data_IF_144424298057
#
_entry.id   IF_144424298057
#
_cell.length_a   1.000
_cell.length_b   1.000
_cell.length_c   1.000
_cell.angle_alpha   90.00
_cell.angle_beta   90.00
_cell.angle_gamma   90.00
#
_symmetry.space_group_name_H-M   'P 1'
#
loop_
_entity.id
_entity.type
_entity.pdbx_description
1 polymer ?
#
# COMPACT_ATOMS: atom_id res chain seq x y z
N UNK A 1 46.00 -8.27 -0.57
CA UNK A 1 45.22 -9.45 0.99
C UNK A 1 45.40 -8.13 1.84
N UNK A 2 44.89 -8.09 2.62
CA UNK A 2 45.26 -6.59 3.94
C UNK A 2 44.43 -7.37 4.70
N UNK A 3 45.32 -8.20 5.91
CA UNK A 3 44.48 -8.70 6.96
C UNK A 3 43.99 -7.47 7.71
N UNK A 4 42.17 -7.65 7.82
CA UNK A 4 42.04 -6.50 8.78
C UNK A 4 41.90 -7.50 10.38
N UNK A 5 42.47 -7.01 11.26
CA UNK A 5 42.67 -7.61 12.41
C UNK A 5 41.22 -6.86 13.26
N UNK A 6 39.95 -8.02 13.97
CA UNK A 6 38.94 -7.64 14.63
C UNK A 6 39.27 -7.70 15.64
N UNK A 7 39.09 -6.76 16.38
CA UNK A 7 39.08 -6.52 18.13
C UNK A 7 37.42 -5.83 18.52
N UNK A 8 37.38 -7.68 19.29
CA UNK A 8 36.93 -7.52 20.07
C UNK A 8 36.47 -6.88 21.34
N UNK A 9 35.44 -5.85 21.58
CA UNK A 9 35.21 -5.10 23.07
C UNK A 9 33.63 -5.49 23.56
N UNK A 10 33.95 -6.57 24.65
CA UNK A 10 32.93 -6.92 25.43
C UNK A 10 33.08 -6.07 26.74
N UNK A 11 31.65 -4.52 26.84
CA UNK A 11 31.91 -3.83 27.88
C UNK A 11 30.20 -3.81 28.09
N UNK A 12 30.59 -4.39 29.18
CA UNK A 12 29.00 -5.06 29.91
C UNK A 12 29.08 -3.53 31.09
N UNK A 13 28.27 -2.92 30.81
CA UNK A 13 27.67 -1.59 32.02
C UNK A 13 26.01 -1.63 32.56
N UNK A 14 26.23 -2.41 33.36
CA UNK A 14 25.09 -2.58 34.06
C UNK A 14 24.81 -1.06 34.83
N UNK A 15 23.98 -0.14 34.73
CA UNK A 15 23.35 0.37 34.97
C UNK A 15 21.80 0.54 35.96
N UNK A 16 22.16 0.93 37.72
CA UNK A 16 21.36 0.78 38.57
C UNK A 16 20.28 1.28 38.28
N UNK A 17 19.00 1.04 38.15
CA UNK A 17 17.78 1.78 38.81
C UNK A 17 18.04 2.33 40.57
N UNK A 18 18.15 3.22 40.49
CA UNK A 18 17.57 4.05 42.02
C UNK A 18 16.61 3.90 41.97
N UNK A 19 15.53 4.24 42.49
CA UNK A 19 14.30 4.14 42.75
C UNK A 19 14.77 5.69 44.05
N UNK A 20 13.57 6.40 43.76
CA UNK A 20 13.03 7.41 44.72
C UNK A 20 11.64 7.17 45.31
N UNK A 21 11.58 7.53 46.50
CA UNK A 21 10.20 6.97 46.97
C UNK A 21 9.48 8.26 47.55
N UNK A 22 8.29 8.69 47.74
CA UNK A 22 7.21 9.02 48.92
C UNK A 22 7.49 11.02 48.66
N UNK A 23 6.31 11.41 48.23
CA UNK A 23 5.44 11.80 49.75
C UNK A 23 4.28 12.17 49.34
N UNK A 24 2.87 11.97 50.28
CA UNK A 24 1.69 11.55 50.47
C UNK A 24 1.73 13.41 50.68
N UNK A 25 0.20 14.23 50.38
CA UNK A 25 -1.11 14.71 51.46
C UNK A 25 -1.60 15.38 50.34
N UNK A 26 -2.71 15.45 50.51
CA UNK A 26 -3.83 16.13 50.03
C UNK A 26 -4.37 16.69 49.69
N UNK A 27 -5.93 16.43 48.85
CA UNK A 27 -7.25 16.90 48.91
C UNK A 27 -7.40 18.73 49.14
N UNK A 28 -7.71 19.18 47.83
CA UNK A 28 -8.54 20.13 48.22
C UNK A 28 -9.68 20.52 47.83
N UNK A 29 -10.92 20.79 47.54
CA UNK A 29 -12.16 20.88 46.99
C UNK A 29 -12.16 22.45 46.85
N UNK A 30 -12.88 22.88 45.98
CA UNK A 30 -13.74 24.00 45.81
C UNK A 30 -14.00 24.93 44.82
N UNK A 31 -15.08 24.65 43.59
CA UNK A 31 -16.36 25.94 43.28
C UNK A 31 -15.15 26.93 42.61
N UNK A 32 -15.66 26.97 41.14
CA UNK A 32 -15.84 27.90 40.09
C UNK A 32 -17.67 28.53 40.39
N UNK A 33 -17.82 29.39 40.15
CA UNK A 33 -18.28 30.28 38.94
C UNK A 33 -17.90 31.46 38.26
N UNK A 34 -18.56 31.40 37.04
CA UNK A 34 -19.21 32.66 36.52
C UNK A 34 -18.54 33.59 35.67
N UNK A 35 -18.56 34.34 34.42
CA UNK A 35 -19.19 34.72 33.34
C UNK A 35 -19.33 35.63 32.84
N UNK A 36 -19.37 36.07 31.34
CA UNK A 36 -19.47 37.07 30.48
C UNK A 36 -18.75 37.77 29.91
N UNK A 37 -18.96 38.26 28.89
CA UNK A 37 -19.97 38.61 27.75
C UNK A 37 -18.57 39.20 26.46
N UNK A 38 -18.93 38.67 25.43
CA UNK A 38 -19.73 39.37 24.39
C UNK A 38 -19.40 40.46 23.55
N UNK A 39 -19.10 40.16 22.32
CA UNK A 39 -19.78 41.89 21.41
C UNK A 39 -18.40 42.48 21.24
N UNK A 40 -18.58 42.50 19.65
CA UNK A 40 -19.19 42.45 18.46
C UNK A 40 -18.11 43.60 17.35
N UNK A 41 -18.09 43.91 16.19
CA UNK A 41 -18.91 43.62 15.19
C UNK A 41 -18.34 43.94 13.63
N UNK A 42 -18.71 43.42 12.87
CA UNK A 42 -19.34 43.58 11.44
C UNK A 42 -18.55 44.70 10.53
N UNK A 43 -18.58 45.32 9.48
CA UNK A 43 -19.07 44.59 8.27
C UNK A 43 -18.19 45.21 7.18
N UNK A 44 -18.38 44.66 5.70
CA UNK A 44 -19.25 44.52 4.74
C UNK A 44 -18.94 45.73 3.49
N UNK A 45 -19.38 45.30 2.31
CA UNK A 45 -19.90 45.90 1.04
C UNK A 45 -18.35 45.92 0.25
N UNK A 46 -18.04 45.62 -0.90
CA UNK A 46 -19.19 45.53 -2.03
C UNK A 46 -18.29 45.93 -3.30
N UNK A 47 -18.40 45.30 -4.70
CA UNK A 47 -19.29 45.64 -6.09
C UNK A 47 -19.14 44.52 -7.01
N UNK A 48 -19.68 44.89 -7.88
CA UNK A 48 -20.04 43.65 -8.79
C UNK A 48 -18.84 44.80 -10.26
N UNK A 49 -18.78 43.28 -10.87
CA UNK A 49 -19.47 43.91 -12.25
C UNK A 49 -19.41 42.45 -13.53
N UNK A 50 -20.76 42.52 -14.38
CA UNK A 50 -21.10 41.64 -14.72
C UNK A 50 -20.57 42.05 -16.12
N UNK A 51 -19.81 40.78 -17.22
CA UNK A 51 -20.39 40.83 -18.56
C UNK A 51 -20.42 39.82 -19.45
N UNK A 52 -21.25 39.46 -20.43
CA UNK A 52 -21.94 38.43 -20.82
C UNK A 52 -21.85 38.45 -22.63
N UNK A 53 -21.55 37.88 -23.05
CA UNK A 53 -21.45 38.48 -24.58
C UNK A 53 -21.91 36.99 -25.60
N UNK A 54 -22.57 36.07 -25.59
CA UNK A 54 -22.91 35.21 -26.99
C UNK A 54 -22.35 35.45 -28.33
N UNK A 55 -22.36 34.47 -29.02
CA UNK A 55 -22.58 34.00 -29.78
C UNK A 55 -21.77 32.91 -30.39
N UNK A 56 -22.63 31.71 -30.90
CA UNK A 56 -23.16 31.07 -32.08
C UNK A 56 -22.09 30.56 -32.83
N UNK A 57 -22.65 29.02 -32.90
CA UNK A 57 -23.07 28.09 -34.13
C UNK A 57 -21.70 28.54 -35.34
N UNK A 58 -21.48 27.45 -36.12
CA UNK A 58 -22.19 26.35 -37.08
C UNK A 58 -21.54 25.19 -37.06
N UNK A 59 -22.07 24.14 -37.23
CA UNK A 59 -21.70 22.76 -37.92
C UNK A 59 -21.37 22.97 -39.61
N UNK A 60 -20.53 21.97 -39.89
CA UNK A 60 -20.86 21.57 -41.75
C UNK A 60 -20.16 20.60 -41.90
N UNK A 61 -20.52 19.22 -41.89
CA UNK A 61 -20.32 17.57 -42.69
C UNK A 61 -19.60 17.35 -43.91
N UNK A 62 -18.85 16.78 -43.64
CA UNK A 62 -18.84 15.76 -44.90
C UNK A 62 -18.07 16.23 -46.47
N UNK A 63 -17.04 15.02 -46.10
CA UNK A 63 -16.72 14.23 -47.82
C UNK A 63 -16.04 14.47 -48.75
N UNK A 64 -15.07 13.62 -48.84
CA UNK A 64 -14.66 12.81 -49.79
C UNK A 64 -13.65 13.28 -51.51
N UNK A 65 -12.50 11.55 -51.20
CA UNK A 65 -12.26 11.47 -52.63
C UNK A 65 -10.86 11.92 -53.18
N UNK A 66 -10.18 11.16 -53.57
CA UNK A 66 -9.99 9.93 -53.71
C UNK A 66 -8.72 9.82 -55.09
N UNK A 67 -8.63 8.08 -54.81
CA UNK A 67 -7.41 7.91 -55.84
C UNK A 67 -5.89 8.17 -56.29
N UNK A 68 -5.05 6.78 -55.61
CA UNK A 68 -4.00 6.14 -56.95
C UNK A 68 -2.65 7.06 -56.86
N UNK A 69 -1.58 6.16 -57.27
CA UNK A 69 -0.84 4.65 -57.17
C UNK A 69 0.34 4.44 -57.37
N UNK A 70 1.10 3.83 -57.18
CA UNK A 70 2.86 3.85 -57.41
C UNK A 70 3.62 2.61 -57.39
N UNK A 71 3.46 1.92 -57.31
CA UNK A 71 4.49 0.28 -57.34
C UNK A 71 5.78 0.58 -56.93
N UNK A 72 6.53 1.21 -56.35
CA UNK A 72 8.21 0.30 -56.42
C UNK A 72 8.50 -1.01 -55.67
N UNK A 73 8.85 -2.20 -55.88
CA UNK A 73 9.00 -3.51 -54.72
C UNK A 73 11.10 -3.17 -54.26
N UNK A 74 10.90 -2.86 -53.27
CA UNK A 74 12.35 -2.83 -52.74
C UNK A 74 12.94 -4.20 -51.88
N UNK A 75 13.24 -4.96 -52.35
CA UNK A 75 13.85 -6.14 -51.59
C UNK A 75 14.28 -5.59 -50.13
N UNK A 76 14.08 -6.20 -49.03
CA UNK A 76 14.62 -6.24 -48.14
C UNK A 76 15.37 -7.55 -47.54
N UNK A 77 16.13 -7.40 -47.09
CA UNK A 77 16.94 -8.86 -46.84
C UNK A 77 16.23 -9.47 -45.96
N UNK A 78 15.78 -11.11 -45.73
CA UNK A 78 14.87 -11.82 -44.35
C UNK A 78 16.29 -11.47 -43.83
N UNK A 79 16.75 -10.53 -42.72
CA UNK A 79 17.75 -10.66 -41.84
C UNK A 79 16.92 -11.64 -41.22
N UNK A 80 17.32 -13.17 -41.05
CA UNK A 80 16.63 -13.97 -39.75
C UNK A 80 17.63 -13.36 -38.69
N UNK A 81 16.91 -12.67 -37.84
CA UNK A 81 17.25 -12.39 -36.95
C UNK A 81 16.60 -14.09 -36.49
N UNK A 82 18.02 -14.87 -35.37
CA UNK A 82 18.16 -16.08 -34.71
C UNK A 82 17.25 -15.11 -33.21
N UNK A 83 16.28 -15.16 -33.28
CA UNK A 83 14.84 -15.00 -31.55
C UNK A 83 15.33 -16.09 -31.26
N UNK A 84 16.44 -16.40 -30.60
CA UNK A 84 16.67 -17.82 -29.92
C UNK A 84 15.13 -17.03 -28.52
N UNK A 85 14.06 -17.59 -29.07
CA UNK A 85 13.14 -17.44 -27.97
C UNK A 85 13.62 -17.02 -26.82
N UNK A 86 13.38 -16.07 -26.26
CA UNK A 86 14.23 -15.93 -24.74
C UNK A 86 12.69 -16.66 -24.07
N UNK A 87 13.15 -18.04 -23.33
CA UNK A 87 12.11 -18.68 -22.54
C UNK A 87 11.81 -18.15 -21.13
N UNK A 88 10.60 -17.68 -21.53
CA UNK A 88 9.46 -16.63 -20.52
C UNK A 88 9.77 -17.55 -19.00
N UNK A 89 10.62 -17.20 -18.17
CA UNK A 89 10.83 -17.98 -17.20
C UNK A 89 9.76 -18.04 -16.19
N UNK A 90 8.85 -16.98 -16.31
CA UNK A 90 7.59 -16.83 -15.49
C UNK A 90 6.77 -18.15 -16.09
N UNK A 91 6.72 -18.28 -16.93
CA UNK A 91 5.59 -19.01 -17.90
C UNK A 91 5.55 -20.64 -16.79
N UNK A 92 6.37 -21.13 -15.83
CA UNK A 92 6.02 -22.24 -15.56
C UNK A 92 5.87 -21.88 -13.38
N UNK A 93 5.08 -20.60 -13.68
CA UNK A 93 4.57 -20.80 -12.36
C UNK A 93 3.08 -20.04 -12.38
N UNK A 94 2.60 -20.31 -11.69
CA UNK A 94 0.98 -19.56 -11.46
C UNK A 94 0.93 -17.64 -11.45
N UNK A 95 -0.36 -17.54 -12.21
CA UNK A 95 -0.59 -15.99 -11.96
C UNK A 95 -0.19 -15.68 -10.22
N UNK A 96 -0.74 -16.36 -9.31
CA UNK A 96 -1.33 -16.11 -8.18
C UNK A 96 0.43 -15.84 -7.48
N UNK A 97 0.80 -16.94 -7.54
CA UNK A 97 2.60 -17.17 -7.36
C UNK A 97 3.18 -15.53 -7.93
N UNK A 98 3.30 -15.38 -9.09
CA UNK A 98 3.37 -14.23 -9.83
C UNK A 98 3.46 -13.10 -8.95
N UNK A 99 2.03 -13.18 -8.83
CA UNK A 99 1.38 -11.83 -7.94
C UNK A 99 2.06 -11.47 -6.90
N UNK A 100 1.72 -12.66 -5.81
CA UNK A 100 2.76 -12.56 -4.60
C UNK A 100 3.72 -12.11 -4.56
N UNK A 101 4.73 -12.73 -5.45
CA UNK A 101 5.85 -12.09 -5.78
C UNK A 101 6.39 -10.54 -6.17
N UNK A 102 5.70 -10.01 -6.84
CA UNK A 102 5.54 -8.91 -7.38
C UNK A 102 5.87 -7.95 -6.42
N UNK A 103 4.25 -8.09 -5.72
CA UNK A 103 3.61 -7.46 -4.40
C UNK A 103 4.22 -7.49 -3.60
N UNK A 104 5.27 -8.59 -3.01
CA UNK A 104 6.23 -8.34 -1.97
C UNK A 104 7.36 -7.44 -2.53
N UNK A 105 7.82 -7.63 -3.67
CA UNK A 105 8.87 -7.04 -4.20
C UNK A 105 8.87 -5.42 -4.28
N UNK A 106 7.74 -5.06 -4.36
CA UNK A 106 7.33 -3.47 -4.37
C UNK A 106 6.66 -2.99 -3.23
N UNK A 107 6.18 -3.85 -2.45
CA UNK A 107 5.63 -3.08 -0.92
C UNK A 107 6.03 -4.06 -0.33
N UNK A 108 6.67 -5.22 0.11
CA UNK A 108 7.19 -5.91 1.55
C UNK A 108 8.57 -5.11 2.26
N UNK A 109 8.15 -4.97 3.46
CA UNK A 109 9.07 -4.29 4.62
C UNK A 109 10.34 -4.90 4.37
N UNK A 110 10.54 -6.41 4.30
CA UNK A 110 11.84 -6.89 4.04
C UNK A 110 12.29 -7.60 2.70
N UNK A 111 13.23 -7.03 1.26
CA UNK A 111 13.22 -7.98 0.14
C UNK A 111 14.42 -8.51 0.16
N UNK A 112 14.92 -9.09 1.50
CA UNK A 112 15.75 -9.91 1.77
C UNK A 112 15.62 -10.92 3.01
N UNK A 113 13.91 -11.32 3.01
CA UNK A 113 12.69 -11.99 3.28
C UNK A 113 13.30 -13.74 3.32
N UNK A 114 13.78 -14.34 4.12
CA UNK A 114 13.88 -15.86 3.49
C UNK A 114 12.73 -17.00 3.65
N UNK A 115 11.51 -16.46 3.74
CA UNK A 115 10.12 -16.92 3.67
C UNK A 115 9.13 -16.07 3.07
N UNK A 116 8.29 -16.23 2.38
CA UNK A 116 6.73 -15.35 2.45
C UNK A 116 5.94 -16.20 2.44
N UNK A 117 4.87 -16.09 4.06
CA UNK A 117 3.56 -16.40 4.25
C UNK A 117 2.88 -15.76 3.44
N UNK A 118 1.49 -17.05 2.48
CA UNK A 118 0.26 -16.60 1.98
C UNK A 118 -0.71 -16.49 2.63
N UNK A 119 -1.80 -15.74 3.28
CA UNK A 119 -2.82 -16.16 3.66
C UNK A 119 -3.85 -15.67 3.46
N UNK A 120 -4.86 -16.06 2.63
CA UNK A 120 -6.28 -16.07 1.59
C UNK A 120 -7.23 -15.58 3.23
N UNK A 121 -7.48 -14.60 2.69
CA UNK A 121 -8.75 -14.03 4.24
C UNK A 121 -10.22 -13.60 3.25
N UNK A 122 -11.56 -14.61 3.50
CA UNK A 122 -12.34 -14.52 2.50
C UNK A 122 -13.14 -12.96 3.41
N UNK A 123 -13.97 -12.30 2.27
CA UNK A 123 -15.04 -11.13 2.26
C UNK A 123 -16.28 -11.94 3.92
N UNK A 124 -16.30 -10.61 4.63
CA UNK A 124 -16.94 -11.05 5.89
C UNK A 124 -16.13 -11.39 7.19
N UNK A 125 -14.97 -11.94 6.61
CA UNK A 125 -14.10 -11.85 7.90
C UNK A 125 -13.79 -10.78 9.06
N UNK A 126 -14.34 -10.72 10.35
CA UNK A 126 -13.44 -9.91 11.13
C UNK A 126 -12.39 -9.50 11.05
N UNK A 127 -11.83 -8.33 11.01
CA UNK A 127 -10.57 -7.56 11.03
C UNK A 127 -9.69 -7.99 12.27
N UNK A 128 -10.26 -7.54 13.46
CA UNK A 128 -9.74 -8.38 14.84
C UNK A 128 -11.08 -8.97 15.26
N UNK A 129 -11.24 -10.61 15.24
CA UNK A 129 -12.01 -11.44 16.33
C UNK A 129 -12.14 -11.04 18.04
N UNK A 130 -10.80 -10.54 18.14
CA UNK A 130 -11.24 -10.07 20.01
C UNK A 130 -11.74 -8.85 20.04
N UNK A 131 -12.57 -8.08 19.17
CA UNK A 131 -12.95 -6.90 19.79
C UNK A 131 -14.29 -6.73 18.83
N UNK A 132 -15.22 -6.46 19.74
CA UNK A 132 -16.70 -6.58 19.43
C UNK A 132 -17.05 -5.51 18.44
N UNK A 133 -16.20 -4.46 18.40
CA UNK A 133 -16.28 -2.99 17.79
C UNK A 133 -15.78 -3.32 16.28
N UNK A 134 -15.19 -4.79 16.14
CA UNK A 134 -14.15 -4.70 14.90
C UNK A 134 -15.05 -5.25 13.46
N UNK A 135 -15.01 -4.22 12.60
CA UNK A 135 -15.33 -4.63 11.44
C UNK A 135 -15.30 -5.63 10.50
N UNK A 136 -15.61 -5.86 9.44
CA UNK A 136 -14.98 -7.29 8.30
C UNK A 136 -14.39 -6.26 7.45
N UNK A 137 -13.54 -7.44 6.59
CA UNK A 137 -12.83 -7.18 5.40
C UNK A 137 -14.01 -7.27 4.23
N UNK A 138 -14.06 -6.09 3.33
CA UNK A 138 -15.09 -5.75 2.22
C UNK A 138 -14.89 -6.57 1.16
N UNK A 139 -13.72 -7.43 1.11
CA UNK A 139 -13.35 -8.21 -0.71
C UNK A 139 -12.57 -9.16 0.09
N UNK A 140 -12.53 -10.32 -0.72
CA UNK A 140 -11.51 -11.47 -0.16
C UNK A 140 -10.00 -10.64 -0.26
N UNK A 141 -9.04 -10.86 0.78
CA UNK A 141 -7.82 -10.35 0.84
C UNK A 141 -6.85 -11.22 0.93
N UNK A 142 -5.39 -11.13 0.44
CA UNK A 142 -4.26 -11.75 0.66
C UNK A 142 -3.42 -11.00 1.51
N UNK A 143 -3.24 -11.58 2.88
CA UNK A 143 -1.91 -11.20 3.65
C UNK A 143 -0.53 -11.81 3.48
N UNK A 144 0.45 -10.86 2.60
CA UNK A 144 1.84 -11.85 2.77
C UNK A 144 2.51 -11.10 3.86
N UNK A 145 3.53 -11.92 4.53
CA UNK A 145 4.19 -11.70 6.02
C UNK A 145 5.43 -12.51 6.27
N UNK A 146 6.45 -12.31 6.07
CA UNK A 146 7.76 -12.75 6.41
C UNK A 146 7.37 -13.47 7.82
N UNK A 147 8.57 -14.74 7.99
CA UNK A 147 8.66 -15.36 9.05
C UNK A 147 8.75 -14.86 10.26
N UNK A 148 9.28 -13.65 10.19
CA UNK A 148 10.06 -13.30 11.46
C UNK A 148 8.98 -11.78 11.63
N UNK A 149 8.33 -11.21 13.07
CA UNK A 149 8.03 -9.75 12.79
C UNK A 149 8.36 -8.27 12.04
N UNK A 150 10.00 -8.40 12.22
CA UNK A 150 10.71 -7.57 11.80
C UNK A 150 10.76 -7.72 9.70
N UNK A 151 10.34 -8.85 9.37
CA UNK A 151 10.26 -8.99 8.12
C UNK A 151 8.78 -7.85 7.88
N UNK A 152 7.58 -8.09 8.43
CA UNK A 152 6.55 -6.98 8.29
C UNK A 152 5.84 -8.09 7.17
N UNK A 153 4.17 -7.11 7.01
CA UNK A 153 3.42 -7.90 5.99
C UNK A 153 2.95 -6.47 4.82
N UNK A 154 2.30 -7.25 4.14
CA UNK A 154 1.18 -6.20 3.03
C UNK A 154 0.40 -7.30 3.06
N UNK A 155 -1.27 -6.50 2.94
CA UNK A 155 -2.32 -6.79 3.16
C UNK A 155 -2.97 -6.48 2.01
N UNK A 156 -3.94 -7.00 0.65
CA UNK A 156 -4.28 -6.19 0.09
C UNK A 156 -5.05 -7.28 -0.72
N UNK A 157 -6.13 -6.42 -1.49
CA UNK A 157 -6.93 -7.19 -2.78
C UNK A 157 -6.31 -7.08 -4.31
N UNK A 158 -6.95 -7.96 -4.90
CA UNK A 158 -6.04 -7.91 -6.59
C UNK A 158 -7.33 -7.46 -7.47
N UNK A 159 -7.31 -7.05 -7.96
CA UNK A 159 -8.23 -6.06 -9.06
C UNK A 159 -8.45 -6.67 -10.19
N UNK A 160 -6.93 -7.42 -10.55
CA UNK A 160 -7.31 -8.48 -11.63
C UNK A 160 -6.66 -7.96 -13.16
N UNK A 161 -6.14 -6.52 -13.02
CA UNK A 161 -5.95 -5.97 -13.93
C UNK A 161 -4.28 -5.14 -14.20
N UNK A 162 -3.76 -6.16 -13.04
CA UNK A 162 -2.50 -5.53 -12.92
C UNK A 162 -2.38 -4.02 -11.66
N UNK A 163 -3.46 -3.84 -10.87
CA UNK A 163 -3.66 -2.92 -9.74
C UNK A 163 -4.02 -3.73 -8.93
N UNK A 164 -4.23 -3.42 -7.29
CA UNK A 164 -4.51 -4.14 -6.27
C UNK A 164 -4.92 -2.79 -5.28
N UNK A 165 -5.64 -3.39 -4.26
CA UNK A 165 -6.29 -2.08 -3.27
C UNK A 165 -5.22 -2.60 -1.88
N UNK A 166 -4.94 -1.69 -1.47
CA UNK A 166 -3.44 -2.03 -0.09
C UNK A 166 -4.49 -1.47 1.30
N UNK A 167 -4.40 -2.13 2.05
CA UNK A 167 -4.68 -2.21 3.47
C UNK A 167 -4.05 -1.72 4.14
N UNK A 168 -3.83 -0.99 5.77
CA UNK A 168 -3.24 -0.42 6.58
C UNK A 168 -3.82 -1.79 7.78
N UNK A 169 -3.95 -2.82 7.74
CA UNK A 169 -4.03 -3.64 8.56
C UNK A 169 -2.94 -4.27 8.78
N UNK A 170 -2.79 -4.36 10.65
CA UNK A 170 -1.85 -5.06 10.87
C UNK A 170 -1.66 -6.59 10.78
N UNK A 171 -0.22 -7.25 11.20
CA UNK A 171 -0.21 -8.54 11.50
C UNK A 171 -0.61 -9.22 12.80
N UNK A 172 -0.50 -7.44 13.62
CA UNK A 172 -0.90 -8.40 15.30
C UNK A 172 -1.96 -7.71 15.58
N UNK A 173 -2.90 -7.62 16.72
CA UNK A 173 -3.63 -6.70 17.10
C UNK A 173 -3.30 -7.35 18.72
N UNK A 174 -2.12 -6.14 19.13
CA UNK A 174 -1.49 -6.06 19.97
C UNK A 174 -2.08 -5.14 21.31
N UNK A 175 -3.34 -4.18 20.78
CA UNK A 175 -3.97 -3.43 21.19
C UNK A 175 -4.57 -3.17 22.59
N UNK A 176 -5.25 -2.09 22.82
CA UNK A 176 -6.49 -2.37 24.15
C UNK A 176 -7.43 -1.99 23.41
N UNK A 177 -8.63 -2.98 23.91
CA UNK A 177 -10.32 -3.30 23.57
C UNK A 177 -11.01 -3.12 24.18
N UNK A 178 -11.86 -2.22 24.03
CA UNK A 178 -12.37 -2.12 22.42
C UNK A 178 -11.40 -0.50 21.93
N UNK A 179 -11.17 -1.05 20.89
CA UNK A 179 -11.02 0.34 20.18
C UNK A 179 -11.86 1.25 19.51
N UNK A 180 -12.99 0.66 18.93
CA UNK A 180 -14.23 1.56 18.21
C UNK A 180 -14.16 1.06 16.93
N UNK A 181 -15.72 1.75 16.90
CA UNK A 181 -16.38 1.10 15.24
C UNK A 181 -15.42 2.19 14.36
N UNK A 182 -15.52 3.58 14.89
CA UNK A 182 -14.06 4.63 13.71
C UNK A 182 -13.18 3.69 13.28
N UNK A 183 -12.10 3.35 14.63
CA UNK A 183 -10.66 2.95 14.20
C UNK A 183 -10.51 1.73 13.14
N UNK A 184 -11.69 0.98 13.10
CA UNK A 184 -11.84 -0.51 12.53
C UNK A 184 -12.03 0.57 10.97
N UNK A 185 -13.43 1.08 10.66
CA UNK A 185 -14.03 1.75 9.22
C UNK A 185 -13.18 1.98 8.95
N UNK A 186 -11.84 3.51 9.42
CA UNK A 186 -10.94 4.08 9.05
C UNK A 186 -9.62 3.14 8.55
N UNK A 187 -9.65 1.70 8.84
CA UNK A 187 -8.51 0.94 7.78
C UNK A 187 -9.07 0.64 6.95
N UNK A 188 -10.16 0.15 6.56
CA UNK A 188 -10.88 -0.30 5.17
C UNK A 188 -11.08 0.68 4.53
N UNK A 189 -11.53 2.05 4.78
CA UNK A 189 -12.09 2.98 3.78
C UNK A 189 -10.68 3.88 3.53
N UNK A 190 -9.74 3.75 4.06
CA UNK A 190 -8.26 4.51 3.48
C UNK A 190 -7.49 3.47 2.68
N UNK A 191 -8.40 3.00 2.30
CA UNK A 191 -7.62 1.88 1.24
C UNK A 191 -6.42 2.98 0.12
N UNK A 192 -5.29 2.12 -0.37
CA UNK A 192 -4.48 2.98 -1.16
C UNK A 192 -4.83 2.20 -2.87
N UNK A 193 -5.23 2.30 -4.01
CA UNK A 193 -5.11 1.70 -5.11
C UNK A 193 -3.71 1.61 -5.72
N UNK A 194 -2.88 0.84 -6.12
CA UNK A 194 -1.48 0.97 -6.60
C UNK A 194 -1.53 -0.33 -7.53
N UNK A 195 -0.75 0.49 -8.98
CA UNK A 195 -0.45 -0.59 -9.90
C UNK A 195 0.98 -1.15 -9.45
N UNK A 196 1.26 -2.17 -9.98
CA UNK A 196 2.06 -3.38 -9.44
C UNK A 196 2.77 -3.55 -11.03
N UNK A 197 4.20 -2.97 -10.38
CA UNK A 197 5.49 -3.25 -11.41
C UNK A 197 5.90 -4.54 -11.86
N UNK A 198 5.46 -5.09 -13.03
CA UNK A 198 6.04 -6.24 -13.43
C UNK A 198 7.27 -6.67 -12.72
N UNK A 199 8.32 -5.79 -13.10
CA UNK A 199 9.71 -5.83 -12.42
C UNK A 199 10.38 -7.10 -13.40
N UNK A 200 11.59 -7.13 -12.55
CA UNK A 200 12.64 -8.09 -13.32
C UNK A 200 12.26 -9.87 -12.90
N UNK A 201 12.30 -10.40 -13.99
CA UNK A 201 11.43 -11.68 -14.03
C UNK A 201 12.47 -12.80 -13.38
N UNK A 202 13.86 -12.65 -13.41
CA UNK A 202 14.49 -13.36 -12.30
C UNK A 202 14.36 -13.00 -11.20
N UNK A 203 14.57 -12.06 -10.97
CA UNK A 203 14.26 -11.58 -9.30
C UNK A 203 13.03 -11.81 -8.90
N UNK A 204 11.67 -12.15 -9.50
CA UNK A 204 10.52 -12.55 -9.39
C UNK A 204 10.45 -13.85 -9.29
N UNK A 205 11.20 -14.88 -10.19
CA UNK A 205 11.31 -16.02 -10.05
C UNK A 205 12.34 -16.55 -8.79
N UNK A 206 13.00 -15.74 -8.16
CA UNK A 206 13.98 -15.99 -6.85
C UNK A 206 12.98 -15.43 -5.74
N UNK A 207 11.99 -14.72 -5.66
CA UNK A 207 11.33 -14.66 -4.71
C UNK A 207 10.33 -15.66 -4.46
N UNK A 208 9.80 -16.20 -5.59
CA UNK A 208 8.66 -17.12 -6.05
C UNK A 208 9.40 -18.11 -4.96
N UNK A 209 10.02 -18.92 -5.24
CA UNK A 209 11.04 -19.86 -4.48
C UNK A 209 10.70 -18.99 -3.18
N UNK A 210 10.43 -18.71 -2.41
CA UNK A 210 10.39 -18.41 -1.15
C UNK A 210 9.20 -18.40 -0.70
N UNK A 211 7.70 -18.55 -1.23
CA UNK A 211 6.44 -18.53 -1.05
C UNK A 211 6.18 -19.82 -0.51
N UNK A 212 5.90 -19.93 0.71
CA UNK A 212 4.66 -20.59 0.93
C UNK A 212 3.15 -20.39 1.67
N UNK A 213 2.30 -21.11 1.00
CA UNK A 213 0.69 -20.95 0.68
C UNK A 213 0.40 -21.67 2.09
N UNK A 214 -0.28 -21.11 2.56
CA UNK A 214 -1.02 -21.96 3.63
C UNK A 214 -2.00 -22.33 3.34
N UNK A 215 -2.16 -23.86 3.68
CA UNK A 215 -3.71 -24.89 2.76
C UNK A 215 -4.58 -24.74 4.27
#
# INVERSE_FOLDING_TARGET
MKMMKIIIYLGIVLAIFTGCSTDTNEEAEADSPQTNDEAGSEEAAGDKEKNESTNEQEASTTENGQSSEGSVPTKADSNSSNNKEKEDILATYSNEQIEYARVWRQLGPNQEVEEINVRHIPAGTKLNAKDDTSTVYPDDVIQLSGVRLVDGSVTYSGNGDGTINVYDIPLRWDGVYPAGEKFYHDLIENNEQISIDPGDDKEIAELIKRIHVEN
#
